data_IF_753638395231
#
_entry.id   IF_753638395231
#
_cell.length_a   1.000
_cell.length_b   1.000
_cell.length_c   1.000
_cell.angle_alpha   90.00
_cell.angle_beta   90.00
_cell.angle_gamma   90.00
#
_symmetry.space_group_name_H-M   'P 1'
#
loop_
_entity.id
_entity.type
_entity.pdbx_description
1 polymer ?
#
# COMPACT_ATOMS: atom_id res chain seq x y z
N UNK A 1 31.13 -7.72 17.55
CA UNK A 1 30.76 -7.14 16.23
C UNK A 1 29.52 -6.84 15.93
N UNK A 2 28.92 -6.03 16.25
CA UNK A 2 27.13 -5.55 16.02
C UNK A 2 27.16 -5.55 14.94
N UNK A 3 26.46 -6.70 14.34
CA UNK A 3 25.99 -7.07 12.99
C UNK A 3 24.80 -5.77 13.14
N UNK A 4 25.43 -5.07 11.48
CA UNK A 4 24.65 -3.51 11.31
C UNK A 4 22.95 -4.92 10.86
N UNK A 5 21.69 -4.13 11.47
CA UNK A 5 20.89 -5.58 11.07
C UNK A 5 20.49 -4.23 9.70
N UNK A 6 20.15 -5.23 8.16
CA UNK A 6 19.80 -4.50 7.14
C UNK A 6 18.25 -3.83 7.56
N UNK A 7 17.90 -3.50 6.80
CA UNK A 7 16.71 -2.67 6.61
C UNK A 7 15.60 -3.70 6.11
N UNK A 8 14.38 -3.73 6.55
CA UNK A 8 13.53 -4.63 6.56
C UNK A 8 13.39 -4.80 4.64
N UNK A 9 13.29 -3.72 3.79
CA UNK A 9 13.79 -3.90 2.75
C UNK A 9 14.85 -4.63 1.88
N UNK A 10 15.81 -4.16 2.69
CA UNK A 10 16.68 -5.27 1.89
C UNK A 10 16.44 -6.43 2.37
N UNK A 11 16.19 -7.16 3.24
CA UNK A 11 15.85 -8.55 3.58
C UNK A 11 14.63 -9.28 2.87
N UNK A 12 14.16 -8.17 2.40
CA UNK A 12 12.43 -8.58 2.02
C UNK A 12 13.25 -8.54 -0.13
N UNK A 13 14.11 -7.70 -0.79
CA UNK A 13 14.52 -7.68 -1.98
C UNK A 13 15.95 -8.88 -1.94
N UNK A 14 16.63 -9.39 -0.58
CA UNK A 14 16.70 -10.66 -0.51
C UNK A 14 16.56 -11.77 -0.92
N UNK A 15 14.97 -11.99 -0.40
CA UNK A 15 14.30 -13.20 -0.84
C UNK A 15 14.07 -12.88 -2.70
N UNK A 16 13.61 -11.94 -3.16
CA UNK A 16 13.75 -11.38 -4.73
C UNK A 16 14.97 -12.18 -5.35
N UNK A 17 15.97 -12.44 -4.63
CA UNK A 17 17.43 -12.92 -5.41
C UNK A 17 17.50 -12.36 -7.20
N UNK A 18 17.35 -13.39 -7.71
CA UNK A 18 17.65 -12.59 -9.04
C UNK A 18 16.59 -11.62 -10.08
N UNK A 19 15.85 -11.76 -9.51
CA UNK A 19 14.45 -10.79 -9.65
C UNK A 19 14.67 -9.34 -9.16
N UNK A 20 15.12 -8.87 -8.55
CA UNK A 20 15.43 -7.83 -7.80
C UNK A 20 15.30 -6.73 -9.12
N UNK A 21 16.12 -6.90 -10.00
CA UNK A 21 16.57 -6.11 -11.03
C UNK A 21 14.60 -5.37 -11.79
N UNK A 22 13.91 -6.37 -11.68
CA UNK A 22 12.66 -6.24 -12.56
C UNK A 22 11.90 -5.15 -11.43
N UNK A 23 11.97 -5.71 -10.10
CA UNK A 23 11.63 -4.73 -9.01
C UNK A 23 11.86 -3.13 -9.43
N UNK A 24 13.21 -2.87 -9.43
CA UNK A 24 14.05 -1.72 -9.46
C UNK A 24 13.45 -1.40 -11.07
N UNK A 25 13.55 -1.91 -12.08
CA UNK A 25 12.92 -1.74 -13.59
C UNK A 25 11.14 -0.96 -13.25
N UNK A 26 10.51 -1.36 -12.44
CA UNK A 26 9.24 -1.35 -12.29
C UNK A 26 8.66 -0.07 -11.34
N UNK A 27 9.49 0.52 -10.58
CA UNK A 27 9.98 1.13 -9.90
C UNK A 27 10.34 2.26 -10.56
N UNK A 28 11.25 2.58 -11.55
CA UNK A 28 11.67 3.42 -12.09
C UNK A 28 10.76 3.61 -13.24
N UNK A 29 9.86 2.75 -14.01
CA UNK A 29 8.73 2.68 -14.90
C UNK A 29 7.47 3.38 -14.37
N UNK A 30 7.54 3.03 -13.34
CA UNK A 30 6.05 4.12 -12.07
C UNK A 30 6.45 5.63 -12.12
N UNK A 31 8.11 5.77 -11.55
CA UNK A 31 8.14 7.27 -11.89
C UNK A 31 8.43 7.83 -13.29
N UNK A 32 8.39 6.84 -13.93
CA UNK A 32 8.73 7.35 -15.23
C UNK A 32 7.43 7.89 -15.71
N UNK A 33 5.86 7.25 -15.53
CA UNK A 33 4.75 7.31 -15.97
C UNK A 33 4.01 8.41 -15.09
N UNK A 34 4.52 8.63 -14.06
CA UNK A 34 4.21 9.45 -13.46
C UNK A 34 4.12 11.01 -13.92
N UNK A 35 5.58 11.39 -14.38
CA UNK A 35 6.09 12.26 -14.99
C UNK A 35 5.60 12.97 -16.08
N UNK A 36 5.26 11.35 -17.16
CA UNK A 36 4.68 11.66 -18.58
C UNK A 36 3.10 11.99 -18.24
N UNK A 37 2.15 11.29 -16.98
CA UNK A 37 1.15 12.11 -16.34
C UNK A 37 1.12 13.32 -16.40
N UNK A 38 1.63 14.08 -16.10
CA UNK A 38 1.76 15.78 -15.93
C UNK A 38 1.90 16.41 -17.60
N UNK A 39 2.82 15.70 -18.54
CA UNK A 39 3.08 16.24 -19.95
C UNK A 39 1.13 17.16 -20.40
N UNK A 40 0.24 16.23 -20.19
CA UNK A 40 -1.15 16.86 -21.02
C UNK A 40 -1.30 17.86 -20.03
N UNK A 41 -1.06 18.13 -18.92
CA UNK A 41 -1.61 19.84 -18.62
C UNK A 41 -0.44 20.39 -18.51
N UNK A 42 0.70 20.37 -18.64
CA UNK A 42 1.26 21.85 -19.48
C UNK A 42 0.67 22.16 -21.05
N UNK A 43 0.50 20.65 -21.94
CA UNK A 43 -0.03 21.09 -22.91
C UNK A 43 -1.14 21.61 -23.16
N UNK A 44 -2.39 21.52 -21.96
CA UNK A 44 -3.61 22.21 -21.69
C UNK A 44 -3.37 23.47 -21.25
N UNK A 45 -2.14 23.97 -20.65
CA UNK A 45 -2.03 25.23 -20.51
C UNK A 45 -1.13 26.16 -21.54
N UNK A 46 -0.43 24.95 -22.45
CA UNK A 46 -0.14 26.23 -23.58
C UNK A 46 -1.08 26.23 -24.53
N UNK A 47 -1.73 25.28 -24.66
CA UNK A 47 -3.07 25.71 -25.64
C UNK A 47 -4.12 26.74 -25.17
N UNK A 48 -4.32 26.75 -23.62
CA UNK A 48 -4.74 28.09 -23.07
C UNK A 48 -4.28 29.29 -23.01
N UNK A 49 -3.42 29.12 -23.13
CA UNK A 49 -2.20 30.53 -23.47
C UNK A 49 -2.55 30.76 -24.64
N UNK A 50 -2.38 29.95 -25.55
CA UNK A 50 -2.24 30.46 -27.06
C UNK A 50 -3.76 31.21 -27.55
N UNK A 51 -4.56 30.13 -26.87
CA UNK A 51 -6.12 30.79 -26.93
C UNK A 51 -6.36 31.99 -26.47
N UNK A 52 -5.80 32.27 -25.41
CA UNK A 52 -5.89 33.60 -24.82
C UNK A 52 -5.22 35.19 -25.66
N UNK A 53 -3.91 34.49 -26.00
CA UNK A 53 -3.21 35.29 -26.51
C UNK A 53 -4.15 36.03 -28.02
N UNK A 54 -4.72 35.07 -28.75
CA UNK A 54 -5.76 35.49 -29.88
C UNK A 54 -6.85 35.79 -30.11
N UNK A 55 -7.47 35.78 -28.53
CA UNK A 55 -9.14 36.20 -28.42
C UNK A 55 -9.30 37.94 -28.94
N UNK A 56 -10.25 38.08 -29.81
CA UNK A 56 -11.41 37.18 -29.94
C UNK A 56 -11.25 36.62 -31.26
N UNK A 57 -10.29 36.31 -31.74
CA UNK A 57 -10.09 35.53 -33.50
C UNK A 57 -9.85 34.24 -32.79
N UNK A 58 -10.65 33.46 -32.45
CA UNK A 58 -10.21 31.82 -31.85
C UNK A 58 -9.55 31.27 -33.27
N UNK A 59 -10.00 31.66 -34.43
CA UNK A 59 -9.17 30.82 -36.02
C UNK A 59 -8.39 30.56 -35.62
N UNK A 60 -7.26 32.02 -35.27
CA UNK A 60 -6.04 32.08 -35.32
C UNK A 60 -5.40 31.21 -34.60
N UNK A 61 -6.10 30.31 -33.43
CA UNK A 61 -5.04 29.45 -32.53
C UNK A 61 -4.69 28.32 -33.37
N UNK A 62 -3.93 28.36 -34.17
CA UNK A 62 -3.47 26.93 -34.91
C UNK A 62 -2.68 25.71 -34.31
N UNK A 63 -2.16 26.20 -33.01
CA UNK A 63 -1.29 25.38 -32.23
C UNK A 63 -2.38 24.12 -31.45
N UNK A 64 -3.26 24.77 -30.90
CA UNK A 64 -4.25 23.89 -29.98
C UNK A 64 -4.52 22.25 -30.64
N UNK A 65 -4.39 22.44 -31.61
CA UNK A 65 -4.73 20.79 -31.93
C UNK A 65 -3.46 19.90 -32.19
N UNK A 66 -1.96 20.69 -32.31
CA UNK A 66 -1.08 20.22 -31.53
C UNK A 66 -0.86 19.93 -30.29
N UNK A 67 -0.94 20.89 -30.00
CA UNK A 67 -1.18 20.16 -27.94
C UNK A 67 -2.06 19.04 -27.63
N UNK A 68 -3.29 19.36 -27.89
CA UNK A 68 -4.39 18.39 -28.10
C UNK A 68 -4.05 17.00 -28.44
N UNK A 69 -3.07 16.80 -29.60
CA UNK A 69 -2.48 15.41 -29.56
C UNK A 69 -1.10 14.64 -28.93
N UNK A 70 -0.65 15.87 -28.45
CA UNK A 70 0.45 15.45 -27.81
C UNK A 70 0.49 15.07 -26.61
N UNK A 71 -0.99 16.18 -25.79
CA UNK A 71 -1.23 15.91 -24.63
C UNK A 71 -2.05 14.21 -24.39
N UNK A 72 -2.34 13.95 -25.68
CA UNK A 72 -2.93 12.80 -25.76
C UNK A 72 -2.11 11.65 -25.99
N UNK A 73 -0.95 11.90 -26.61
CA UNK A 73 0.01 10.63 -26.94
C UNK A 73 0.90 10.97 -25.66
N UNK A 74 1.07 11.86 -24.53
CA UNK A 74 1.81 11.56 -23.66
C UNK A 74 0.73 10.85 -22.82
N UNK A 75 -0.43 10.81 -22.31
CA UNK A 75 -1.17 10.42 -21.94
C UNK A 75 -1.19 9.09 -21.94
N UNK A 76 -1.74 8.49 -23.19
CA UNK A 76 -1.15 7.17 -23.64
C UNK A 76 -0.18 6.18 -23.34
N UNK A 77 1.11 7.12 -23.55
CA UNK A 77 2.56 6.65 -23.32
C UNK A 77 2.83 6.49 -21.75
N UNK A 78 1.95 7.32 -20.56
CA UNK A 78 1.93 7.20 -19.62
C UNK A 78 1.03 5.86 -18.93
N UNK A 79 0.13 6.04 -19.61
CA UNK A 79 -0.35 4.50 -19.07
C UNK A 79 0.01 2.98 -19.68
N UNK A 80 0.83 3.37 -20.47
CA UNK A 80 1.37 1.72 -21.17
C UNK A 80 2.49 2.26 -19.92
N UNK A 81 3.21 3.16 -19.60
CA UNK A 81 4.56 2.79 -19.17
C UNK A 81 4.09 2.24 -17.50
N UNK A 82 3.08 2.55 -17.28
CA UNK A 82 2.79 2.34 -16.14
C UNK A 82 2.28 1.02 -15.87
N UNK A 83 1.51 0.72 -16.55
CA UNK A 83 1.34 -0.93 -16.66
C UNK A 83 2.75 -1.90 -17.04
N UNK A 84 2.85 -1.20 -18.13
CA UNK A 84 4.68 -2.61 -18.04
C UNK A 84 5.23 -2.26 -16.99
N UNK A 85 5.31 -1.37 -16.01
CA UNK A 85 5.93 -1.50 -14.58
C UNK A 85 5.18 -2.46 -13.78
N UNK A 86 3.90 -2.03 -13.30
CA UNK A 86 3.23 -2.86 -13.18
C UNK A 86 3.56 -4.46 -13.10
N UNK A 87 3.58 -4.90 -14.40
CA UNK A 87 3.76 -5.97 -15.01
C UNK A 87 5.14 -6.55 -14.61
N UNK A 88 5.67 -5.70 -14.00
CA UNK A 88 7.51 -5.76 -13.91
C UNK A 88 7.59 -6.00 -12.38
N UNK A 89 6.97 -5.15 -11.25
CA UNK A 89 6.52 -5.19 -9.92
C UNK A 89 5.69 -6.55 -9.48
N UNK A 90 4.90 -6.68 -10.24
CA UNK A 90 4.25 -8.23 -9.99
C UNK A 90 4.52 -9.30 -10.41
N UNK A 91 5.58 -9.29 -11.12
CA UNK A 91 6.32 -10.58 -11.84
C UNK A 91 7.45 -10.69 -10.76
N UNK A 92 7.91 -9.82 -10.34
CA UNK A 92 9.03 -9.40 -9.22
C UNK A 92 8.35 -10.21 -7.94
N UNK A 93 7.11 -9.64 -7.62
CA UNK A 93 6.48 -9.90 -6.05
C UNK A 93 6.04 -11.31 -6.20
N UNK A 94 5.87 -11.75 -7.51
CA UNK A 94 5.07 -12.98 -7.60
C UNK A 94 6.60 -14.25 -7.17
N UNK A 95 7.68 -14.14 -7.80
CA UNK A 95 8.39 -14.98 -7.39
C UNK A 95 9.13 -14.74 -5.90
N UNK A 96 8.96 -13.29 -5.54
CA UNK A 96 9.79 -12.88 -3.84
C UNK A 96 8.95 -14.15 -3.15
N UNK A 97 7.36 -13.96 -3.38
CA UNK A 97 6.51 -14.66 -2.13
C UNK A 97 6.52 -16.34 -2.51
N UNK A 98 6.78 -16.74 -3.70
CA UNK A 98 7.23 -18.27 -3.94
C UNK A 98 8.73 -18.38 -2.96
N UNK A 99 9.60 -17.83 -3.13
CA UNK A 99 10.59 -18.45 -2.71
C UNK A 99 10.56 -17.63 -1.04
N UNK A 100 10.11 -16.94 -0.75
CA UNK A 100 9.63 -16.92 1.15
C UNK A 100 8.61 -18.35 1.14
N UNK A 101 7.89 -18.97 0.74
CA UNK A 101 6.91 -19.78 0.63
C UNK A 101 8.79 -21.13 0.94
N UNK A 102 8.88 -21.28 -0.51
CA UNK A 102 10.01 -22.60 -0.17
C UNK A 102 11.00 -22.45 0.80
N UNK A 103 11.68 -21.45 0.95
CA UNK A 103 12.38 -21.08 1.59
C UNK A 103 11.91 -21.45 3.57
N UNK A 104 11.02 -20.79 3.72
CA UNK A 104 10.32 -20.69 4.94
C UNK A 104 9.75 -22.50 5.37
N UNK A 105 8.89 -23.08 4.29
CA UNK A 105 8.84 -24.60 4.20
C UNK A 105 10.54 -25.25 4.67
N UNK A 106 11.67 -25.02 3.42
CA UNK A 106 12.83 -25.80 4.09
C UNK A 106 13.16 -25.33 5.04
N UNK A 107 12.75 -24.29 5.95
CA UNK A 107 13.67 -23.89 7.04
C UNK A 107 12.36 -24.73 8.29
N UNK A 108 11.51 -24.81 8.07
CA UNK A 108 10.80 -25.56 9.06
C UNK A 108 10.63 -27.26 9.06
N UNK A 109 11.04 -27.90 8.10
CA UNK A 109 11.39 -29.06 8.05
C UNK A 109 12.26 -29.69 8.83
N UNK A 110 13.63 -28.30 8.63
CA UNK A 110 14.84 -28.98 10.09
C UNK A 110 14.49 -28.86 11.28
N UNK A 111 13.51 -28.75 11.58
CA UNK A 111 12.83 -28.79 12.85
C UNK A 111 12.42 -29.82 13.41
N UNK A 112 13.16 -29.83 14.67
CA UNK A 112 12.80 -31.57 15.42
C UNK A 112 11.30 -31.90 15.29
N UNK A 113 11.17 -33.07 15.67
CA UNK A 113 9.57 -33.69 15.69
C UNK A 113 8.88 -32.67 17.23
N UNK A 114 9.15 -32.69 17.80
CA UNK A 114 8.93 -31.85 18.91
C UNK A 114 8.42 -30.40 18.99
N UNK A 115 8.91 -29.55 18.02
CA UNK A 115 8.31 -28.74 17.33
C UNK A 115 7.00 -28.73 17.15
N UNK A 116 6.44 -29.26 16.01
CA UNK A 116 5.53 -29.84 15.59
C UNK A 116 4.30 -30.11 17.41
N UNK A 117 4.52 -30.49 17.86
CA UNK A 117 3.63 -30.71 19.47
C UNK A 117 3.50 -29.48 19.66
N UNK A 118 3.98 -28.31 19.91
CA UNK A 118 3.93 -27.14 20.57
C UNK A 118 3.07 -26.67 19.42
N UNK A 119 3.47 -26.64 18.00
CA UNK A 119 3.06 -25.87 16.74
C UNK A 119 2.41 -26.50 15.94
N UNK A 120 1.23 -26.54 15.97
CA UNK A 120 0.42 -27.30 14.67
C UNK A 120 0.49 -27.09 13.69
N UNK A 121 0.80 -27.88 12.37
CA UNK A 121 1.62 -27.56 11.23
C UNK A 121 0.45 -26.60 10.62
N UNK A 122 -1.12 -26.97 10.34
CA UNK A 122 -1.39 -25.66 9.94
C UNK A 122 -1.60 -24.31 10.17
N UNK A 123 -1.09 -24.23 11.72
CA UNK A 123 -0.82 -22.67 12.18
C UNK A 123 0.60 -21.73 11.53
N UNK A 124 1.70 -22.79 11.15
CA UNK A 124 3.13 -22.92 10.71
C UNK A 124 2.28 -22.16 9.24
N UNK A 125 1.83 -22.94 8.34
CA UNK A 125 1.94 -22.68 6.99
C UNK A 125 0.38 -21.76 6.63
N UNK A 126 -0.81 -21.12 7.97
CA UNK A 126 -1.63 -19.88 7.54
C UNK A 126 -0.19 -18.80 7.92
N UNK A 127 0.62 -18.78 8.84
CA UNK A 127 1.52 -17.28 9.15
C UNK A 127 2.28 -17.71 7.75
N UNK A 128 2.94 -18.69 7.23
CA UNK A 128 4.10 -18.31 6.06
C UNK A 128 3.36 -17.50 5.03
N UNK A 129 2.00 -18.38 4.66
CA UNK A 129 1.24 -18.02 3.63
C UNK A 129 0.84 -16.65 3.61
N UNK A 130 0.31 -15.76 5.15
CA UNK A 130 -0.28 -15.01 5.01
C UNK A 130 1.12 -13.60 5.12
N UNK A 131 2.31 -13.88 5.66
CA UNK A 131 3.59 -13.34 5.10
C UNK A 131 3.91 -13.36 3.69
N UNK A 132 3.82 -14.13 2.71
CA UNK A 132 4.22 -14.24 1.89
C UNK A 132 3.28 -13.37 0.78
N UNK A 133 1.78 -13.19 1.47
CA UNK A 133 0.84 -12.57 0.86
C UNK A 133 1.27 -11.21 1.46
N UNK A 134 1.47 -10.96 2.28
CA UNK A 134 1.64 -9.61 2.74
C UNK A 134 2.60 -8.63 1.96
N UNK A 135 3.90 -9.29 1.47
CA UNK A 135 5.37 -9.33 1.22
C UNK A 135 4.97 -9.19 -0.31
N UNK A 136 4.05 -10.00 -0.67
CA UNK A 136 3.35 -9.62 -2.53
C UNK A 136 2.60 -8.11 -2.56
N UNK A 137 1.79 -7.90 -1.66
CA UNK A 137 1.12 -7.08 -1.88
C UNK A 137 2.05 -5.74 -1.53
N UNK A 138 2.99 -5.87 -0.56
CA UNK A 138 4.14 -5.00 -0.61
C UNK A 138 4.75 -4.13 -1.63
N UNK A 139 4.95 -5.37 -2.55
CA UNK A 139 6.05 -5.27 -3.72
C UNK A 139 5.43 -5.08 -4.74
N UNK A 140 4.41 -5.40 -5.06
CA UNK A 140 3.46 -5.46 -6.31
C UNK A 140 2.59 -4.31 -6.66
N UNK A 141 2.21 -3.38 -4.88
CA UNK A 141 1.30 -2.31 -4.93
C UNK A 141 1.86 -1.17 -4.44
N UNK A 142 2.31 -1.70 -2.90
CA UNK A 142 2.84 -0.16 -2.35
C UNK A 142 3.91 0.28 -2.40
N UNK A 143 4.72 -0.26 -2.97
CA UNK A 143 6.38 0.49 -3.59
C UNK A 143 6.26 0.99 -4.71
N UNK A 144 5.55 0.57 -5.67
CA UNK A 144 5.14 1.19 -7.09
C UNK A 144 4.61 2.71 -6.54
N UNK A 145 3.52 2.39 -5.90
CA UNK A 145 2.14 3.44 -5.69
C UNK A 145 3.19 4.72 -4.47
N UNK A 146 4.18 4.81 -3.53
CA UNK A 146 4.68 5.27 -2.90
C UNK A 146 6.23 5.82 -3.83
N UNK A 147 6.69 4.94 -4.68
CA UNK A 147 7.51 5.67 -5.79
C UNK A 147 6.94 6.66 -6.45
N UNK A 148 5.67 6.18 -6.87
CA UNK A 148 4.91 7.05 -7.91
C UNK A 148 4.19 8.73 -7.08
N UNK A 149 3.67 7.88 -6.36
CA UNK A 149 3.06 9.24 -5.31
C UNK A 149 4.18 10.35 -4.82
N UNK A 150 5.11 9.55 -4.64
CA UNK A 150 6.59 10.97 -3.75
C UNK A 150 7.06 11.59 -5.61
N UNK A 151 7.05 10.86 -6.28
CA UNK A 151 7.51 11.42 -7.81
C UNK A 151 6.70 12.34 -8.05
N UNK A 152 5.55 12.31 -8.68
CA UNK A 152 4.16 13.16 -8.36
C UNK A 152 4.02 14.49 -7.87
N UNK A 153 4.22 14.10 -6.48
CA UNK A 153 4.20 15.07 -5.23
C UNK A 153 5.73 15.99 -5.88
N UNK A 154 6.54 15.35 -5.68
CA UNK A 154 7.78 16.55 -6.25
C UNK A 154 7.86 17.12 -7.46
N UNK A 155 7.37 16.45 -8.49
CA UNK A 155 7.45 17.25 -9.78
C UNK A 155 6.34 18.21 -9.84
N UNK A 156 4.76 17.79 -9.51
CA UNK A 156 3.90 19.40 -9.13
C UNK A 156 4.50 20.22 -8.58
N UNK A 157 4.83 20.25 -6.89
CA UNK A 157 5.77 21.20 -6.63
C UNK A 157 6.38 21.89 -7.66
N UNK A 158 7.91 21.35 -7.58
CA UNK A 158 8.71 21.89 -8.91
C UNK A 158 7.95 22.26 -9.99
N UNK A 159 6.92 22.15 -10.57
CA UNK A 159 6.05 22.48 -11.79
C UNK A 159 5.54 23.86 -11.47
N UNK A 160 4.68 23.70 -10.01
CA UNK A 160 3.79 25.11 -9.30
C UNK A 160 5.04 26.58 -9.09
N UNK A 161 6.25 26.40 -8.62
CA UNK A 161 7.63 27.28 -8.62
C UNK A 161 8.13 27.24 -9.59
N UNK A 162 8.15 26.76 -10.83
CA UNK A 162 8.67 27.12 -12.03
C UNK A 162 7.82 28.21 -12.92
N UNK A 163 6.52 27.77 -12.67
CA UNK A 163 5.32 28.74 -13.10
C UNK A 163 4.77 29.90 -12.44
N UNK A 164 5.24 30.00 -11.39
CA UNK A 164 5.04 30.95 -10.32
C UNK A 164 5.39 30.57 -8.49
N UNK A 165 6.49 30.97 -8.22
CA UNK A 165 7.03 30.95 -6.84
C UNK A 165 5.94 31.26 -6.12
N UNK A 166 5.00 32.17 -5.98
CA UNK A 166 3.94 32.48 -5.22
C UNK A 166 3.33 31.42 -5.04
N UNK A 167 2.25 30.87 -6.09
CA UNK A 167 1.62 29.16 -6.24
C UNK A 167 2.18 28.22 -5.36
N UNK A 168 3.52 28.41 -5.42
CA UNK A 168 4.62 27.25 -5.57
C UNK A 168 4.75 27.19 -3.50
N UNK A 169 4.73 28.33 -3.31
CA UNK A 169 5.40 28.74 -1.70
C UNK A 169 3.43 28.26 -1.04
N UNK A 170 2.66 28.74 -1.26
CA UNK A 170 1.33 28.82 -0.82
C UNK A 170 1.21 27.33 -0.91
N UNK A 171 1.06 26.16 -2.04
CA UNK A 171 0.68 24.92 -2.17
C UNK A 171 1.96 24.21 -1.30
N UNK A 172 3.32 24.17 -0.93
CA UNK A 172 3.70 24.16 -0.23
C UNK A 172 3.43 24.00 1.36
N UNK A 173 3.31 25.19 1.27
CA UNK A 173 2.67 25.37 3.01
C UNK A 173 1.32 25.26 3.53
N UNK A 174 -0.04 24.68 2.81
CA UNK A 174 -1.18 23.67 2.40
C UNK A 174 -0.15 22.19 3.08
N UNK A 175 0.43 21.60 1.73
CA UNK A 175 1.19 20.57 2.10
C UNK A 175 1.67 19.95 2.85
N UNK A 176 2.62 21.04 3.71
CA UNK A 176 3.32 20.82 5.31
C UNK A 176 1.67 21.06 6.42
N UNK A 177 0.97 22.08 6.29
CA UNK A 177 0.15 21.85 7.38
C UNK A 177 -0.50 20.44 7.26
N UNK A 178 -0.85 20.01 5.91
CA UNK A 178 -1.45 18.69 5.63
C UNK A 178 -0.95 17.60 6.65
N UNK A 179 0.11 17.79 6.12
CA UNK A 179 1.31 16.27 6.34
C UNK A 179 1.42 16.40 7.88
N UNK A 180 1.49 17.92 8.53
CA UNK A 180 1.43 17.95 9.75
C UNK A 180 -0.13 17.08 10.43
N UNK A 181 -0.84 17.71 10.05
CA UNK A 181 -2.39 17.27 10.77
C UNK A 181 -2.27 15.70 10.46
N UNK A 182 -2.25 14.72 9.37
CA UNK A 182 -1.84 13.95 9.41
C UNK A 182 -1.16 12.87 10.54
N UNK A 183 0.06 13.36 10.48
CA UNK A 183 0.81 12.94 11.79
C UNK A 183 0.64 13.11 13.29
N UNK A 184 -0.37 14.49 13.38
CA UNK A 184 -1.07 14.81 14.38
C UNK A 184 -2.46 13.62 14.83
N UNK A 185 -3.00 13.24 13.95
CA UNK A 185 -4.35 12.06 13.70
C UNK A 185 -3.45 10.84 14.23
N UNK A 186 -2.35 10.70 13.58
CA UNK A 186 -1.85 8.99 13.79
C UNK A 186 -1.53 9.18 14.95
N UNK A 187 -1.00 9.99 15.85
CA UNK A 187 -0.18 9.83 16.99
C UNK A 187 -0.71 9.77 18.49
N UNK A 188 0.18 9.87 19.51
CA UNK A 188 -0.61 10.35 20.70
C UNK A 188 -1.73 9.27 20.50
N UNK A 189 -3.09 9.94 21.74
CA UNK A 189 -4.56 9.09 21.94
C UNK A 189 -4.48 8.74 20.61
N UNK A 190 -4.88 8.75 19.60
CA UNK A 190 -5.72 8.13 18.17
C UNK A 190 -4.76 6.75 18.35
N UNK A 191 -3.46 6.64 18.37
CA UNK A 191 -2.45 5.31 17.86
C UNK A 191 -3.00 4.31 19.16
N UNK A 192 -3.02 5.00 20.45
CA UNK A 192 -3.69 4.40 21.31
C UNK A 192 -5.10 3.51 21.26
N UNK A 193 -6.21 4.10 20.99
CA UNK A 193 -7.68 3.72 20.14
C UNK A 193 -7.09 2.85 19.50
N UNK A 194 -6.53 3.09 18.15
CA UNK A 194 -6.47 1.95 17.41
C UNK A 194 -5.58 0.96 17.86
N UNK A 195 -4.48 0.82 18.49
CA UNK A 195 -4.13 -0.53 19.24
C UNK A 195 -5.37 -1.39 19.91
N UNK A 196 -5.74 -0.10 20.91
CA UNK A 196 -7.09 -0.84 21.48
C UNK A 196 -8.18 -1.97 20.75
N UNK A 197 -8.52 -1.06 19.60
CA UNK A 197 -9.47 -1.90 18.69
C UNK A 197 -8.73 -2.94 17.79
N UNK A 198 -7.48 -2.87 17.51
CA UNK A 198 -7.06 -4.22 17.16
C UNK A 198 -6.80 -5.08 18.21
N UNK A 199 -7.06 -5.28 19.10
CA UNK A 199 -6.92 -5.45 19.97
C UNK A 199 -8.14 -6.90 20.41
N UNK A 200 -8.83 -5.96 20.36
CA UNK A 200 -10.50 -6.39 20.19
C UNK A 200 -11.08 -7.20 19.38
N UNK A 201 -10.35 -6.51 18.04
CA UNK A 201 -10.44 -7.70 17.12
C UNK A 201 -9.77 -9.01 16.59
N UNK A 202 -8.80 -9.03 17.59
CA UNK A 202 -8.27 -10.20 17.62
C UNK A 202 -9.06 -11.08 18.79
N UNK A 203 -9.15 -10.56 19.98
CA UNK A 203 -10.56 -11.23 20.97
C UNK A 203 -11.40 -11.57 19.89
N UNK A 204 -12.13 -10.92 19.44
CA UNK A 204 -13.70 -11.38 18.83
C UNK A 204 -12.93 -12.38 18.13
N UNK A 205 -12.11 -12.41 17.13
CA UNK A 205 -11.98 -13.34 16.09
C UNK A 205 -11.38 -14.61 16.61
N UNK A 206 -10.87 -14.65 18.35
CA UNK A 206 -10.37 -15.93 18.75
C UNK A 206 -11.58 -16.26 19.54
N UNK A 207 -12.43 -15.76 20.47
CA UNK A 207 -13.73 -16.26 20.53
C UNK A 207 -14.44 -16.81 20.14
N UNK A 208 -14.89 -16.21 18.84
CA UNK A 208 -15.57 -16.94 17.67
C UNK A 208 -15.31 -18.11 16.69
N UNK A 209 -13.51 -18.20 17.05
CA UNK A 209 -12.85 -19.57 16.31
C UNK A 209 -13.30 -21.02 17.59
N UNK A 210 -12.85 -20.51 18.70
CA UNK A 210 -13.14 -21.14 19.89
C UNK A 210 -14.51 -21.90 20.27
N UNK A 211 -15.42 -20.71 20.05
CA UNK A 211 -17.24 -21.14 19.57
C UNK A 211 -17.38 -22.28 18.44
N UNK A 212 -16.76 -21.81 17.46
CA UNK A 212 -17.33 -22.55 16.54
C UNK A 212 -16.90 -24.23 16.57
N UNK A 213 -15.63 -24.28 17.15
CA UNK A 213 -14.99 -25.25 17.61
C UNK A 213 -15.61 -26.27 18.74
N UNK A 214 -16.20 -25.14 19.78
CA UNK A 214 -16.77 -25.93 20.91
C UNK A 214 -18.45 -26.19 20.15
N UNK A 215 -19.18 -26.10 19.30
CA UNK A 215 -20.14 -26.04 18.90
C UNK A 215 -20.62 -27.58 19.39
N UNK A 216 -19.42 -28.43 18.78
CA UNK A 216 -20.15 -29.94 18.44
C UNK A 216 -19.68 -30.52 19.64
N UNK A 217 -18.56 -30.14 21.03
CA UNK A 217 -18.78 -30.90 22.42
C UNK A 217 -20.15 -30.36 22.99
N UNK A 218 -20.32 -28.61 23.27
CA UNK A 218 -21.55 -27.95 23.51
C UNK A 218 -23.26 -28.80 23.15
N UNK A 219 -23.03 -29.44 21.76
CA UNK A 219 -23.79 -30.13 21.38
C UNK A 219 -24.20 -31.69 22.08
N UNK A 220 -23.32 -32.14 22.13
CA UNK A 220 -22.97 -33.81 22.38
C UNK A 220 -23.76 -33.53 24.12
N UNK A 221 -22.82 -32.58 25.19
CA UNK A 221 -22.80 -32.30 26.21
C UNK A 221 -24.13 -31.71 26.94
N UNK A 222 -25.38 -31.07 26.07
CA UNK A 222 -26.27 -30.17 26.34
C UNK A 222 -26.01 -29.02 27.09
N UNK A 223 -25.03 -28.44 27.26
CA UNK A 223 -24.32 -27.23 27.50
C UNK A 223 -24.58 -26.33 27.00
N UNK A 224 -25.12 -25.03 27.25
CA UNK A 224 -26.04 -24.07 26.59
C UNK A 224 -24.89 -22.90 27.02
N UNK A 225 -24.64 -22.32 28.03
CA UNK A 225 -24.24 -21.37 28.46
C UNK A 225 -22.83 -20.76 28.53
N UNK A 226 -21.88 -21.17 29.32
CA UNK A 226 -20.88 -20.82 29.13
C UNK A 226 -19.53 -20.34 27.79
N UNK A 227 -19.70 -21.27 27.06
CA UNK A 227 -19.06 -21.00 25.81
C UNK A 227 -19.45 -19.44 24.98
N UNK A 228 -20.92 -19.24 25.06
CA UNK A 228 -21.76 -18.26 25.00
C UNK A 228 -21.66 -16.78 25.41
N UNK A 229 -20.69 -16.88 26.82
CA UNK A 229 -20.57 -15.65 27.76
C UNK A 229 -19.04 -14.89 26.77
N UNK A 230 -17.76 -15.59 27.01
CA UNK A 230 -16.56 -15.29 26.44
C UNK A 230 -16.49 -14.94 25.23
N UNK A 231 -17.66 -15.19 24.35
CA UNK A 231 -18.12 -14.74 22.84
C UNK A 231 -18.52 -13.18 22.94
N UNK A 232 -19.72 -13.50 23.62
CA UNK A 232 -20.56 -11.70 23.94
C UNK A 232 -20.08 -11.19 24.62
N UNK A 233 -19.16 -11.55 25.71
CA UNK A 233 -17.78 -10.11 25.90
C UNK A 233 -17.02 -9.71 25.17
N UNK A 234 -16.82 -10.43 24.45
CA UNK A 234 -15.79 -9.95 22.78
C UNK A 234 -16.44 -9.32 22.14
N UNK A 235 -18.26 -9.19 21.93
CA UNK A 235 -18.82 -9.27 20.68
C UNK A 235 -18.81 -7.02 21.60
N UNK A 236 -19.29 -7.36 22.73
CA UNK A 236 -19.21 -5.78 23.55
C UNK A 236 -18.42 -5.08 23.48
N UNK A 237 -17.04 -5.68 23.84
CA UNK A 237 -15.88 -4.94 24.28
C UNK A 237 -15.55 -4.57 22.59
N UNK A 238 -15.93 -5.33 21.73
CA UNK A 238 -15.32 -4.79 20.09
C UNK A 238 -16.34 -3.48 20.07
N UNK A 239 -17.63 -3.75 20.25
CA UNK A 239 -18.41 -2.78 20.12
C UNK A 239 -18.51 -1.02 20.27
N UNK A 240 -17.98 -1.29 21.88
CA UNK A 240 -17.76 -0.32 22.37
C UNK A 240 -16.77 0.30 21.99
N UNK A 241 -15.61 -0.41 21.48
CA UNK A 241 -14.17 0.13 20.91
C UNK A 241 -14.32 0.78 19.68
N UNK A 242 -15.13 0.28 18.76
CA UNK A 242 -15.67 0.83 17.27
C UNK A 242 -16.37 2.29 17.39
N UNK A 243 -17.03 2.21 18.34
CA UNK A 243 -17.78 3.29 18.55
C UNK A 243 -16.94 4.76 19.09
N UNK A 244 -15.94 4.48 20.16
CA UNK A 244 -14.77 5.17 20.22
C UNK A 244 -13.95 5.43 19.15
N UNK A 245 -14.07 4.72 18.11
CA UNK A 245 -13.07 4.94 16.90
C UNK A 245 -13.46 5.71 15.81
N UNK A 246 -14.79 6.02 15.68
CA UNK A 246 -15.77 6.44 14.70
C UNK A 246 -16.30 8.07 15.18
N UNK A 247 -15.49 8.43 16.60
CA UNK A 247 -15.75 9.98 17.16
C UNK A 247 -14.55 10.52 17.18
#
# INVERSE_FOLDING_TARGET
MKQKRKSDVAVLLDYAGSHKGLTFLGLALSAVSMLLSMAPYICIWLAARDLIAVAPDWTAAQSVAQYGWLAFAFAVAGIILYFAGLMCTHLAAFRTASNIRKQGVAHVMKAPLGFFDANASGLIRGRLDAAAADTETLLAHNLADIVGTITLFVAMLVMMFVFDWRMGAACLLAAVISIVAMFSMMGGKNAKILAEYQAALDRITKAGTEYVRGIPVVKIFQQTVYSFKAFQEAIEDYSTKIGRAHV
#
